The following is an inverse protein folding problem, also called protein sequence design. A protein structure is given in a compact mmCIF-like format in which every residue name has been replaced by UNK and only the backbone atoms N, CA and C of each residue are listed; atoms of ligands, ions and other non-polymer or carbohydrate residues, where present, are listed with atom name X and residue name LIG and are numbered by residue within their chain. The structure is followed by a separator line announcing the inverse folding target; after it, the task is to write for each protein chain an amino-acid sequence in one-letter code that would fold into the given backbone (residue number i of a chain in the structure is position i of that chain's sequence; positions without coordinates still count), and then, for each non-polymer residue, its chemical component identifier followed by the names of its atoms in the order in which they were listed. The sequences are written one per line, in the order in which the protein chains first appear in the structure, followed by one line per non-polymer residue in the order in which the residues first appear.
data_IF_725617468711
#
_entry.id   IF_725617468711
#
_cell.length_a   1.000
_cell.length_b   1.000
_cell.length_c   1.000
_cell.angle_alpha   90.00
_cell.angle_beta   90.00
_cell.angle_gamma   90.00
#
_symmetry.space_group_name_H-M   'P 1'
#
loop_
_entity.id
_entity.type
_entity.pdbx_description
1 polymer ?
#
# COMPACT_ATOMS: atom_id res chain seq x y z
N UNK A 1 -8.68 -32.23 7.20
CA UNK A 1 -8.26 -30.81 8.01
C UNK A 1 -8.72 -30.25 8.39
N UNK A 2 -8.46 -30.35 10.05
CA UNK A 2 -8.61 -30.19 11.49
C UNK A 2 -8.48 -28.31 11.00
N UNK A 3 -10.01 -27.95 11.78
CA UNK A 3 -9.49 -26.49 12.06
C UNK A 3 -8.40 -25.84 12.84
N UNK A 4 -7.55 -26.32 13.41
CA UNK A 4 -6.28 -26.30 13.75
C UNK A 4 -5.09 -25.67 13.11
N UNK A 5 -5.20 -26.29 11.67
CA UNK A 5 -4.22 -25.33 10.73
C UNK A 5 -4.28 -23.85 10.25
N UNK A 6 -6.34 -23.41 10.33
CA UNK A 6 -6.18 -22.24 9.54
C UNK A 6 -5.70 -21.42 10.47
N UNK A 7 -5.26 -21.21 11.63
CA UNK A 7 -4.67 -20.29 12.96
C UNK A 7 -3.40 -20.19 12.48
N UNK A 8 -2.80 -21.18 12.17
CA UNK A 8 -1.07 -21.19 12.09
C UNK A 8 -0.21 -20.55 10.95
N UNK A 9 -1.00 -20.31 10.16
CA UNK A 9 -0.60 -19.55 8.66
C UNK A 9 -1.11 -18.37 8.28
N UNK A 10 -1.62 -17.72 9.42
CA UNK A 10 -1.94 -16.32 8.85
C UNK A 10 -0.73 -15.06 8.94
N UNK A 11 -0.67 -14.85 7.88
CA UNK A 11 0.37 -13.66 7.67
C UNK A 11 0.32 -12.39 8.55
N UNK A 12 1.38 -12.12 9.13
CA UNK A 12 1.66 -11.62 10.76
C UNK A 12 2.51 -9.92 9.87
N UNK A 13 3.10 -9.84 9.03
CA UNK A 13 3.88 -8.57 8.18
C UNK A 13 2.55 -8.07 6.99
N UNK A 14 2.34 -6.83 7.07
CA UNK A 14 1.82 -6.25 6.31
C UNK A 14 2.24 -6.63 4.74
N UNK A 15 2.60 -6.72 4.43
CA UNK A 15 3.08 -6.73 2.96
C UNK A 15 2.96 -8.40 2.60
N UNK A 16 3.13 -9.37 3.57
CA UNK A 16 2.04 -10.89 3.21
C UNK A 16 0.45 -10.62 2.94
N UNK A 17 0.53 -10.20 3.64
CA UNK A 17 -1.29 -9.81 4.27
C UNK A 17 -1.90 -9.00 2.70
N UNK A 18 -0.97 -8.05 2.56
CA UNK A 18 -1.26 -7.43 1.35
C UNK A 18 -1.24 -8.45 0.21
N UNK A 19 -0.47 -9.13 -0.35
CA UNK A 19 0.24 -10.79 -1.13
C UNK A 19 -1.39 -11.35 -1.07
N UNK A 20 -1.80 -11.90 0.39
CA UNK A 20 -2.84 -12.66 0.22
C UNK A 20 -4.43 -12.31 -0.35
N UNK A 21 -4.01 -10.74 -0.33
CA UNK A 21 -5.71 -9.75 -0.72
C UNK A 21 -5.60 -9.67 -2.24
N UNK A 22 -4.14 -9.06 -2.31
CA UNK A 22 -4.12 -9.47 -3.93
C UNK A 22 -4.73 -10.84 -4.72
N UNK A 23 -3.86 -11.75 -4.58
CA UNK A 23 -4.35 -12.71 -4.54
C UNK A 23 -6.24 -13.34 -4.24
N UNK A 24 -6.80 -12.85 -3.57
CA UNK A 24 -7.93 -12.82 -2.53
C UNK A 24 -8.81 -12.03 -4.14
N UNK A 25 -8.03 -11.10 -4.53
CA UNK A 25 -9.09 -10.15 -5.64
C UNK A 25 -8.45 -11.01 -7.05
N UNK A 26 -8.00 -11.85 -7.44
CA UNK A 26 -7.55 -12.38 -8.25
C UNK A 26 -6.62 -11.36 -9.45
N UNK A 27 -5.99 -10.60 -8.85
CA UNK A 27 -4.96 -9.93 -9.41
C UNK A 27 -3.86 -10.18 -9.73
N UNK A 28 -2.64 -9.76 -10.39
CA UNK A 28 -1.33 -10.51 -11.07
C UNK A 28 -0.42 -10.84 -9.32
N UNK A 29 0.14 -11.88 -9.13
CA UNK A 29 0.94 -11.65 -8.39
C UNK A 29 2.23 -10.51 -8.53
N UNK A 30 2.61 -9.63 -7.53
CA UNK A 30 3.48 -8.42 -7.50
C UNK A 30 2.30 -7.24 -7.96
N UNK A 31 1.98 -7.50 -7.88
CA UNK A 31 0.54 -6.18 -8.22
C UNK A 31 0.99 -5.30 -7.36
N UNK A 32 0.86 -5.32 -6.02
CA UNK A 32 1.20 -4.68 -5.18
C UNK A 32 2.58 -3.67 -4.89
N UNK A 33 3.87 -4.56 -5.18
CA UNK A 33 4.70 -4.41 -5.20
C UNK A 33 5.38 -3.33 -6.57
N UNK A 34 4.85 -3.35 -7.79
CA UNK A 34 4.73 -3.12 -8.95
C UNK A 34 4.66 -1.19 -8.92
N UNK A 35 3.00 -1.45 -7.75
CA UNK A 35 2.73 0.24 -8.12
C UNK A 35 3.78 1.14 -7.55
N UNK A 36 4.59 1.01 -6.86
CA UNK A 36 5.71 2.02 -6.25
C UNK A 36 6.22 2.32 -7.76
N UNK A 37 6.98 1.33 -8.90
CA UNK A 37 7.19 1.42 -9.90
C UNK A 37 6.57 2.71 -10.67
N UNK A 38 5.06 2.86 -11.12
CA UNK A 38 4.23 3.44 -11.46
C UNK A 38 4.33 5.30 -11.97
N UNK A 39 3.78 5.33 -12.91
CA UNK A 39 3.72 7.17 -12.94
C UNK A 39 3.24 7.60 -11.51
N UNK A 40 3.15 8.57 -10.93
CA UNK A 40 2.14 8.93 -9.70
C UNK A 40 0.64 8.88 -10.14
N UNK A 41 0.29 9.19 -11.20
CA UNK A 41 -1.31 9.01 -11.75
C UNK A 41 -1.73 7.87 -11.68
N UNK A 42 -1.09 6.99 -12.00
CA UNK A 42 -1.34 5.44 -12.11
C UNK A 42 -1.24 4.80 -10.53
N UNK A 43 -0.20 5.09 -10.16
CA UNK A 43 -0.20 4.57 -9.00
C UNK A 43 -1.59 5.37 -7.96
N UNK A 44 -1.76 6.34 -7.92
CA UNK A 44 -2.49 6.50 -7.31
C UNK A 44 -4.56 5.96 -7.81
N UNK A 45 -4.40 6.16 -8.67
CA UNK A 45 -5.65 5.46 -9.45
C UNK A 45 -5.59 3.54 -8.82
N UNK A 46 -4.99 3.40 -8.87
CA UNK A 46 -4.42 1.75 -8.99
C UNK A 46 -4.80 1.51 -7.53
N UNK A 47 -4.03 2.51 -6.39
CA UNK A 47 -3.58 2.05 -5.19
C UNK A 47 -5.24 2.28 -4.61
N UNK A 48 -5.67 3.52 -4.89
CA UNK A 48 -7.18 3.98 -4.81
C UNK A 48 -8.04 3.01 -5.09
N UNK A 49 -8.58 2.27 -6.28
CA UNK A 49 -8.98 0.88 -6.69
C UNK A 49 -8.74 -0.01 -5.97
N UNK A 50 -7.45 -0.62 -5.32
CA UNK A 50 -7.27 -1.50 -4.42
C UNK A 50 -8.11 -1.64 -2.83
N UNK A 51 -7.75 0.08 -2.52
CA UNK A 51 -8.51 0.12 -1.15
C UNK A 51 -9.92 0.07 -1.35
N UNK A 52 -10.42 0.53 -2.25
CA UNK A 52 -12.20 0.64 -2.83
C UNK A 52 -12.96 -1.19 -2.76
N UNK A 53 -11.15 -2.38 -3.18
CA UNK A 53 -11.84 -3.25 -3.03
C UNK A 53 -11.99 -3.89 -1.46
N UNK A 54 -10.76 -3.61 -0.77
CA UNK A 54 -10.34 -4.63 0.36
C UNK A 54 -11.47 -3.87 1.18
N UNK A 55 -11.76 -2.44 1.24
CA UNK A 55 -12.94 -1.84 1.86
C UNK A 55 -14.10 -2.71 1.58
N UNK A 56 -14.12 -3.01 0.50
CA UNK A 56 -15.91 -3.64 0.04
C UNK A 56 -15.84 -5.26 0.44
N UNK A 57 -14.52 -5.60 0.60
CA UNK A 57 -14.89 -6.97 1.36
C UNK A 57 -14.47 -7.07 3.22
N UNK A 58 -13.93 -6.15 3.40
CA UNK A 58 -14.30 -5.81 4.72
C UNK A 58 -15.68 -5.65 5.25
N UNK A 59 -16.41 -5.10 4.62
CA UNK A 59 -18.27 -4.29 5.38
C UNK A 59 -18.75 -5.90 4.74
N UNK A 60 -18.69 -6.17 3.82
CA UNK A 60 -19.51 -7.47 2.98
C UNK A 60 -19.46 -8.65 4.28
N UNK A 61 -17.65 -8.87 4.64
CA UNK A 61 -17.37 -9.79 5.41
C UNK A 61 -18.32 -9.59 7.45
N UNK A 62 -18.28 -8.43 7.28
CA UNK A 62 -18.35 -8.29 8.67
C UNK A 62 -20.33 -7.79 8.67
N UNK A 63 -20.65 -7.94 7.70
CA UNK A 63 -22.24 -8.42 7.31
C UNK A 63 -23.07 -9.71 7.40
N UNK A 64 -21.61 -10.17 6.71
CA UNK A 64 -21.90 -12.07 6.82
C UNK A 64 -23.01 -12.57 5.55
N UNK A 65 -23.37 -11.54 4.66
CA UNK A 65 -24.30 -11.58 3.36
C UNK A 65 -23.65 -11.31 2.39
N UNK A 66 -23.14 -12.27 1.58
CA UNK A 66 -22.24 -11.98 0.34
C UNK A 66 -22.74 -11.46 -0.75
N UNK A 67 -24.33 -11.68 -0.52
CA UNK A 67 -25.48 -11.35 -1.77
C UNK A 67 -25.44 -9.92 -1.93
N UNK A 68 -24.74 -8.94 -0.68
CA UNK A 68 -24.74 -7.57 -0.38
C UNK A 68 -23.52 -6.77 -1.40
N UNK A 69 -22.38 -8.05 -1.67
CA UNK A 69 -20.88 -7.74 -2.26
C UNK A 69 -21.85 -6.56 -3.76
N UNK A 70 -22.52 -7.08 -4.58
CA UNK A 70 -22.75 -5.59 -5.42
C UNK A 70 -23.25 -4.33 -5.02
N UNK A 71 -24.21 -5.13 -4.06
CA UNK A 71 -24.49 -3.23 -3.48
C UNK A 71 -23.49 -2.27 -3.06
N UNK A 72 -22.62 -2.96 -2.10
CA UNK A 72 -21.78 -2.54 -1.61
C UNK A 72 -20.48 -2.11 -2.46
N UNK A 73 -20.31 -2.38 -3.55
CA UNK A 73 -19.10 -2.63 -4.24
C UNK A 73 -19.23 -0.40 -5.43
N UNK A 74 -20.86 -0.74 -5.16
CA UNK A 74 -21.20 0.54 -6.26
C UNK A 74 -21.66 1.99 -4.93
N UNK A 75 -20.96 1.42 -3.88
CA UNK A 75 -20.98 2.95 -3.46
C UNK A 75 -19.56 3.51 -3.19
N UNK A 76 -19.72 4.73 -3.48
CA UNK A 76 -18.65 5.66 -2.90
C UNK A 76 -18.14 5.46 -1.50
N UNK A 77 -16.16 5.44 -2.02
CA UNK A 77 -15.21 4.69 -1.01
C UNK A 77 -15.78 5.91 0.18
N UNK A 78 -15.14 7.11 0.17
CA UNK A 78 -14.92 8.48 0.88
C UNK A 78 -16.09 8.78 1.14
N UNK A 79 -17.16 8.90 0.80
CA UNK A 79 -18.74 9.95 1.43
C UNK A 79 -18.29 9.39 2.93
N UNK A 80 -18.74 10.43 3.50
CA UNK A 80 -18.37 9.55 5.06
C UNK A 80 -20.04 9.88 5.81
N UNK A 81 -21.18 9.98 5.20
CA UNK A 81 -22.68 10.12 5.13
C UNK A 81 -23.34 8.62 4.78
N UNK A 82 -23.11 8.47 3.21
CA UNK A 82 -23.42 7.52 2.59
C UNK A 82 -22.81 6.58 1.68
N UNK A 83 -21.45 6.50 2.25
CA UNK A 83 -20.16 5.87 1.16
C UNK A 83 -20.21 4.53 2.14
N UNK A 84 -18.87 4.09 1.47
CA UNK A 84 -18.45 2.70 2.46
C UNK A 84 -17.88 3.17 3.65
N UNK A 85 -17.05 4.34 3.96
CA UNK A 85 -16.84 5.13 5.37
C UNK A 85 -17.80 5.12 6.39
N UNK A 86 -18.87 5.30 5.42
CA UNK A 86 -20.56 5.56 6.84
C UNK A 86 -20.50 4.10 7.13
N UNK A 87 -20.56 3.22 6.81
CA UNK A 87 -20.49 1.81 7.07
C UNK A 87 -19.61 1.03 7.95
N UNK A 88 -18.06 1.44 7.47
CA UNK A 88 -16.84 1.16 8.39
C UNK A 88 -16.92 1.74 9.71
N UNK A 89 -17.30 3.25 9.69
CA UNK A 89 -17.96 3.94 11.01
C UNK A 89 -18.42 2.88 11.69
N UNK A 90 -20.04 3.22 11.58
CA UNK A 90 -21.05 2.39 11.64
C UNK A 90 -21.09 0.91 12.94
N UNK A 91 -19.68 0.23 11.92
CA UNK A 91 -19.53 -1.04 12.35
C UNK A 91 -18.37 -1.19 12.71
N UNK A 92 -17.82 0.04 13.23
CA UNK A 92 -16.39 -0.13 14.09
C UNK A 92 -15.40 -1.03 13.01
N UNK A 93 -15.46 -1.11 12.36
CA UNK A 93 -13.96 -2.01 11.53
C UNK A 93 -12.77 -0.95 11.50
N UNK A 94 -12.95 0.06 11.18
CA UNK A 94 -12.17 0.72 10.98
C UNK A 94 -11.22 1.92 12.18
N UNK A 95 -10.18 2.24 12.79
CA UNK A 95 -10.09 3.05 13.31
C UNK A 95 -9.64 4.80 12.81
N UNK A 96 -9.85 5.67 13.80
CA UNK A 96 -10.17 7.18 13.16
C UNK A 96 -9.30 6.87 12.07
N UNK A 97 -7.33 6.63 12.80
CA UNK A 97 -6.64 6.70 11.59
C UNK A 97 -6.73 6.30 10.25
N UNK A 98 -7.17 4.94 10.23
CA UNK A 98 -7.37 4.46 8.53
C UNK A 98 -7.65 5.27 8.19
N UNK A 99 -9.74 5.50 8.81
CA UNK A 99 -10.50 5.93 8.16
C UNK A 99 -10.01 7.37 7.47
N UNK A 100 -8.97 8.31 8.17
CA UNK A 100 -8.69 9.57 8.13
C UNK A 100 -8.05 8.76 6.53
N UNK A 101 -6.75 8.68 6.78
CA UNK A 101 -6.36 7.77 4.90
C UNK A 101 -6.96 7.33 4.09
N UNK A 102 -7.92 6.77 3.96
CA UNK A 102 -8.41 6.23 3.03
C UNK A 102 -9.43 7.18 2.65
N UNK A 103 -9.67 8.02 3.60
CA UNK A 103 -10.53 9.41 2.90
C UNK A 103 -9.44 10.41 2.35
N UNK A 104 -8.48 10.56 3.01
CA UNK A 104 -7.31 11.85 2.35
C UNK A 104 -6.80 10.81 0.69
N UNK A 105 -6.80 9.68 0.71
CA UNK A 105 -6.11 9.04 -0.47
C UNK A 105 -7.39 9.06 -1.59
N UNK A 106 -8.77 9.07 -1.25
CA UNK A 106 -9.69 9.26 -1.91
C UNK A 106 -9.44 11.12 -2.77
N UNK A 107 -9.50 11.53 -1.57
CA UNK A 107 -9.02 13.51 -2.17
C UNK A 107 -8.27 13.61 -2.93
N UNK A 108 -6.96 12.66 -2.77
CA UNK A 108 -5.96 12.89 -3.56
C UNK A 108 -6.11 12.11 -5.04
N UNK A 109 -6.90 11.15 -4.89
CA UNK A 109 -7.49 10.77 -6.49
C UNK A 109 -8.22 11.35 -7.04
N UNK A 110 -9.34 12.10 -6.23
CA UNK A 110 -10.15 12.95 -6.80
C UNK A 110 -9.71 13.92 -7.67
N UNK A 111 -8.74 14.71 -7.29
CA UNK A 111 -7.92 16.03 -7.59
C UNK A 111 -7.23 15.51 -8.87
N UNK A 112 -6.70 14.59 -9.26
CA UNK A 112 -6.14 13.57 -9.79
C UNK A 112 -6.62 13.01 -11.23
N UNK A 113 -7.57 12.82 -10.72
CA UNK A 113 -8.29 12.50 -11.91
C UNK A 113 -9.39 13.43 -12.49
N UNK A 114 -9.70 14.51 -11.92
CA UNK A 114 -10.94 15.42 -11.77
C UNK A 114 -10.58 16.48 -13.06
N UNK A 115 -8.93 16.56 -13.29
CA UNK A 115 -8.71 17.35 -14.45
C UNK A 115 -7.37 16.12 -14.94
N UNK A 116 -7.91 15.89 -16.43
CA UNK A 116 -6.93 15.02 -17.12
C UNK A 116 -5.61 15.56 -17.65
N UNK A 117 -5.22 16.93 -17.29
CA UNK A 117 -3.73 17.53 -17.48
C UNK A 117 -3.20 16.98 -16.46
N UNK A 118 -3.65 16.71 -15.69
CA UNK A 118 -2.57 16.44 -14.31
C UNK A 118 -1.92 14.92 -14.55
N UNK A 119 -2.39 14.08 -15.26
CA UNK A 119 -1.29 12.80 -16.14
C UNK A 119 -0.07 12.99 -15.38
N UNK A 120 -0.06 14.56 -15.70
CA UNK A 120 2.02 14.67 -15.58
C UNK A 120 2.11 15.11 -14.29
N UNK A 121 1.06 15.48 -13.11
CA UNK A 121 1.44 16.05 -12.02
C UNK A 121 2.03 14.90 -11.16
N UNK A 122 3.09 15.41 -10.49
CA UNK A 122 3.83 14.42 -9.56
C UNK A 122 3.14 15.03 -7.67
N UNK A 123 3.44 13.62 -6.93
CA UNK A 123 3.49 13.64 -5.62
C UNK A 123 3.63 14.50 -4.99
N UNK A 124 5.30 14.94 -5.00
CA UNK A 124 6.36 15.95 -4.70
C UNK A 124 5.49 16.78 -5.14
N UNK A 125 5.25 17.72 -6.27
CA UNK A 125 4.71 18.82 -6.80
C UNK A 125 3.38 18.87 -6.24
N UNK A 126 2.52 17.88 -5.81
CA UNK A 126 1.11 17.87 -4.97
C UNK A 126 1.00 18.35 -3.51
N UNK A 127 2.35 17.46 -3.23
CA UNK A 127 2.57 18.14 -1.69
C UNK A 127 2.70 19.41 -1.58
N UNK A 128 3.88 19.53 -2.59
CA UNK A 128 4.58 21.26 -2.10
C UNK A 128 3.39 21.75 -2.65
N UNK A 129 2.37 22.37 -2.65
CA UNK A 129 1.26 22.90 -2.48
C UNK A 129 0.89 23.34 -1.10
N UNK A 130 0.69 24.38 -0.78
CA UNK A 130 1.05 25.79 0.52
C UNK A 130 -0.01 25.16 1.60
N UNK A 131 -1.23 24.44 1.45
CA UNK A 131 -2.31 23.56 2.23
C UNK A 131 -2.27 22.28 2.05
N UNK A 132 -1.65 21.67 1.27
CA UNK A 132 -1.52 19.86 1.60
C UNK A 132 -0.70 19.25 2.36
N UNK A 133 0.40 19.56 2.54
CA UNK A 133 1.51 19.28 3.12
C UNK A 133 1.01 18.82 4.47
N UNK A 134 0.49 19.24 5.65
CA UNK A 134 0.23 19.08 6.75
C UNK A 134 -0.78 17.93 7.08
N UNK A 135 -1.97 18.17 5.99
CA UNK A 135 -3.45 17.70 5.88
C UNK A 135 -2.66 15.99 5.35
N UNK A 136 -1.91 16.28 4.86
CA UNK A 136 -1.52 14.66 4.34
C UNK A 136 -0.67 14.06 5.25
N UNK A 137 0.00 14.68 5.28
CA UNK A 137 1.50 14.10 6.68
C UNK A 137 0.58 13.68 7.82
N UNK A 138 -0.33 14.59 8.21
CA UNK A 138 -1.05 13.74 9.26
C UNK A 138 -1.99 12.59 9.09
N UNK A 139 -2.74 12.77 7.47
CA UNK A 139 -3.13 11.36 7.43
C UNK A 139 -2.34 10.45 6.81
N UNK A 140 -1.21 10.66 6.27
CA UNK A 140 -0.49 9.30 5.86
C UNK A 140 1.27 8.78 6.97
N UNK A 141 0.72 9.77 8.16
CA UNK A 141 2.28 8.90 9.31
C UNK A 141 1.53 8.99 10.76
N UNK A 142 0.49 8.59 10.84
CA UNK A 142 -0.45 8.39 12.23
C UNK A 142 0.38 7.04 12.61
N UNK A 143 1.56 7.27 13.61
CA UNK A 143 2.42 6.19 14.14
C UNK A 143 3.19 6.84 15.09
N UNK A 144 4.44 7.57 14.39
CA UNK A 144 5.61 8.47 15.51
C UNK A 144 6.08 9.75 14.68
N UNK A 145 6.49 10.86 15.75
CA UNK A 145 6.57 12.14 15.42
C UNK A 145 8.15 11.76 14.30
N UNK A 146 8.80 11.42 14.05
CA UNK A 146 9.97 10.62 13.53
C UNK A 146 9.76 9.48 12.93
N UNK A 147 10.47 9.38 11.74
CA UNK A 147 11.48 8.24 11.02
C UNK A 147 12.45 8.11 10.27
N UNK A 148 12.99 7.28 10.93
CA UNK A 148 13.88 6.76 9.94
C UNK A 148 14.04 6.51 8.54
N UNK A 149 15.08 7.26 8.01
CA UNK A 149 14.81 7.11 6.54
C UNK A 149 16.25 7.56 5.85
N UNK A 150 16.83 6.24 4.91
CA UNK A 150 18.37 6.74 4.54
C UNK A 150 19.13 6.65 5.68
N UNK A 151 19.26 6.04 7.03
CA UNK A 151 19.77 6.41 7.95
C UNK A 151 20.21 7.86 8.65
N UNK A 152 19.05 9.01 8.46
CA UNK A 152 18.79 10.04 8.54
C UNK A 152 17.35 9.84 9.64
N UNK A 153 17.05 10.77 10.58
CA UNK A 153 16.08 10.44 11.27
C UNK A 153 15.97 11.71 11.24
N UNK A 154 14.25 11.73 9.78
CA UNK A 154 13.30 13.00 9.29
C UNK A 154 12.57 13.09 10.13
N UNK A 155 11.59 13.81 10.48
CA UNK A 155 10.44 14.21 10.75
C UNK A 155 9.29 13.70 9.74
N UNK A 156 8.45 13.70 10.11
CA UNK A 156 7.33 13.15 8.97
C UNK A 156 6.81 14.04 7.86
N UNK A 157 6.89 15.14 8.34
CA UNK A 157 6.62 16.59 7.30
C UNK A 157 8.00 16.29 6.02
N UNK A 158 9.49 16.23 6.39
CA UNK A 158 10.56 16.04 5.96
C UNK A 158 10.36 15.00 4.96
N UNK A 159 10.16 13.46 5.88
CA UNK A 159 9.96 12.55 4.99
C UNK A 159 8.41 12.57 3.77
N UNK A 160 7.41 13.00 4.13
CA UNK A 160 6.37 13.19 3.40
C UNK A 160 7.04 14.22 1.96
N UNK A 161 7.85 15.23 2.09
CA UNK A 161 7.80 15.77 1.11
C UNK A 161 9.27 15.51 0.33
N UNK A 162 10.30 14.39 0.83
CA UNK A 162 11.39 13.83 0.14
C UNK A 162 11.20 12.83 -0.59
N UNK A 163 9.81 11.85 -0.32
CA UNK A 163 9.63 10.52 -0.80
C UNK A 163 7.77 10.56 -0.56
N UNK A 164 7.17 11.57 -1.12
CA UNK A 164 5.70 10.90 -0.81
C UNK A 164 5.01 10.17 -1.46
N UNK A 165 5.70 9.59 -2.38
CA UNK A 165 4.89 7.82 -2.46
C UNK A 165 5.25 6.86 -1.98
N UNK A 166 6.76 6.51 -1.75
CA UNK A 166 6.68 5.82 -0.94
C UNK A 166 6.43 5.77 0.64
N UNK A 167 5.71 6.71 1.18
CA UNK A 167 5.25 7.25 2.44
C UNK A 167 3.55 6.72 2.25
N UNK A 168 3.13 7.11 1.18
CA UNK A 168 2.01 6.80 0.80
C UNK A 168 1.86 5.05 0.76
N UNK A 169 2.56 4.61 -0.17
CA UNK A 169 2.72 3.07 -0.59
C UNK A 169 2.99 2.20 0.99
N UNK A 170 3.71 2.52 1.60
CA UNK A 170 3.88 2.20 3.00
C UNK A 170 2.90 1.87 3.95
N UNK A 171 2.35 3.23 4.10
CA UNK A 171 0.89 3.65 4.75
C UNK A 171 0.16 2.52 3.99
N UNK A 172 -0.19 2.59 3.07
CA UNK A 172 -1.26 1.81 2.69
C UNK A 172 -1.19 0.54 2.66
N UNK A 173 0.17 -0.10 2.68
CA UNK A 173 0.23 -1.52 2.87
C UNK A 173 -0.03 -1.86 4.56
N UNK A 174 0.07 -1.21 5.11
CA UNK A 174 -0.57 -1.22 6.65
C UNK A 174 -2.08 -1.40 6.95
N UNK A 175 -2.32 -0.04 6.23
CA UNK A 175 -3.79 -0.45 5.99
C UNK A 175 -4.44 -1.58 5.38
N UNK A 176 -4.28 -1.92 4.57
CA UNK A 176 -4.59 -3.12 3.39
C UNK A 176 -4.27 -4.33 4.26
N UNK A 177 -3.22 -4.82 5.08
CA UNK A 177 -2.62 -5.69 5.38
C UNK A 177 -3.60 -5.54 6.86
N UNK A 178 -4.56 -4.65 7.83
CA UNK A 178 -5.38 -4.58 8.90
C UNK A 178 -6.74 -4.89 8.22
N UNK A 179 -6.89 -4.22 6.85
CA UNK A 179 -7.97 -4.40 6.67
C UNK A 179 -8.41 -6.13 6.16
N UNK A 180 -7.38 -6.72 5.38
CA UNK A 180 -7.22 -8.45 5.14
C UNK A 180 -7.09 -8.82 6.48
N UNK A 181 -6.11 -8.97 7.77
CA UNK A 181 -6.85 -9.56 8.76
C UNK A 181 -8.00 -9.54 9.63
N UNK A 182 -8.38 -8.04 9.30
CA UNK A 182 -9.67 -7.97 10.38
C UNK A 182 -11.12 -8.63 9.25
N UNK A 183 -11.11 -9.05 8.10
CA UNK A 183 -11.93 -9.28 7.48
C UNK A 183 -11.35 -11.12 7.50
N UNK A 184 -10.86 -11.63 7.61
CA UNK A 184 -10.16 -13.00 8.25
C UNK A 184 -10.90 -13.20 9.74
N UNK A 185 -11.67 -12.23 10.79
CA UNK A 185 -12.61 -12.84 11.83
C UNK A 185 -11.84 -12.82 12.85
N UNK A 186 -12.15 -11.74 13.52
CA UNK A 186 -12.37 -11.59 15.04
C UNK A 186 -11.22 -12.51 16.02
N UNK A 187 -9.80 -11.59 16.51
CA UNK A 187 -9.27 -11.71 17.78
C UNK A 187 -7.85 -11.39 17.76
N UNK A 188 -7.44 -11.04 17.01
CA UNK A 188 -5.75 -11.00 16.31
C UNK A 188 -5.40 -9.47 16.15
N UNK A 189 -6.01 -8.64 16.48
CA UNK A 189 -5.68 -6.96 16.31
C UNK A 189 -4.04 -7.04 16.72
N UNK A 190 -4.14 -7.37 17.83
CA UNK A 190 -2.74 -6.87 18.58
C UNK A 190 -1.08 -6.88 18.33
N UNK A 191 -0.92 -8.51 17.15
CA UNK A 191 0.15 -9.11 16.74
C UNK A 191 0.11 -7.96 15.19
N UNK A 192 -0.46 -7.54 14.38
CA UNK A 192 -0.08 -6.35 13.59
C UNK A 192 0.24 -5.14 14.20
N UNK A 193 -0.31 -4.72 15.33
CA UNK A 193 0.23 -3.28 16.21
C UNK A 193 1.44 -3.39 16.71
N UNK A 194 2.25 -4.90 17.48
CA UNK A 194 3.40 -4.93 17.36
C UNK A 194 4.18 -5.07 16.26
N UNK A 195 3.94 -5.38 15.02
CA UNK A 195 4.70 -5.66 14.00
C UNK A 195 4.81 -4.14 13.12
N UNK A 196 3.82 -3.31 13.62
CA UNK A 196 3.95 -1.71 13.50
C UNK A 196 5.46 -1.00 14.64
N UNK A 197 5.61 -1.57 15.12
CA UNK A 197 6.58 -0.79 16.55
C UNK A 197 8.32 -1.31 15.63
N UNK A 198 8.32 -2.81 15.03
CA UNK A 198 9.37 -3.14 14.17
C UNK A 198 9.17 -2.47 12.60
N UNK A 199 8.01 -2.66 12.15
CA UNK A 199 8.54 -2.20 10.55
C UNK A 199 9.52 -0.78 10.63
N UNK A 200 8.84 0.15 11.79
CA UNK A 200 9.74 1.47 11.60
C UNK A 200 11.48 1.36 11.92
N UNK A 201 11.20 -0.30 12.35
CA UNK A 201 12.59 -0.21 12.37
C UNK A 201 13.26 -1.52 11.55
N UNK A 202 13.05 -1.72 10.96
CA UNK A 202 12.86 -3.05 9.95
C UNK A 202 12.48 -2.65 8.69
N UNK A 203 12.28 -1.12 7.88
CA UNK A 203 12.07 -0.64 6.42
C UNK A 203 13.32 -1.17 5.67
N UNK A 204 14.45 -0.96 6.46
CA UNK A 204 15.65 -1.98 5.57
C UNK A 204 16.03 -3.22 6.16
N UNK A 205 15.17 -3.54 6.54
CA UNK A 205 15.02 -5.83 6.37
C UNK A 205 13.83 -6.29 5.11
N UNK A 206 12.49 -5.62 5.31
CA UNK A 206 11.67 -6.36 4.31
C UNK A 206 12.12 -5.60 2.97
N UNK A 207 12.81 -4.28 2.58
CA UNK A 207 13.53 -4.32 1.34
C UNK A 207 14.51 -5.56 0.98
N UNK A 208 15.28 -6.29 2.24
CA UNK A 208 15.94 -7.34 1.35
C UNK A 208 15.07 -8.89 1.82
N UNK A 209 13.70 -8.52 2.30
CA UNK A 209 12.90 -9.86 2.16
C UNK A 209 12.33 -9.95 0.57
N UNK A 210 12.26 -8.53 0.14
CA UNK A 210 11.41 -8.83 -1.43
C UNK A 210 12.47 -8.38 -2.39
N UNK A 211 13.75 -8.86 -2.12
CA UNK A 211 14.49 -8.69 -3.07
C UNK A 211 15.16 -7.53 -3.68
N UNK A 212 14.75 -6.45 -2.39
CA UNK A 212 15.62 -4.74 -3.24
C UNK A 212 16.90 -5.16 -2.14
N UNK A 213 17.75 -5.22 -2.07
CA UNK A 213 19.00 -5.43 -1.78
C UNK A 213 19.72 -4.65 -3.11
N UNK A 214 20.62 -4.27 -3.66
CA UNK A 214 21.08 -2.63 -2.63
C UNK A 214 21.82 -1.89 -3.80
N UNK A 215 22.13 -0.75 -3.38
CA UNK A 215 22.98 0.33 -3.62
C UNK A 215 23.30 0.25 -5.66
N UNK A 216 22.65 0.96 -6.16
CA UNK A 216 22.12 1.31 -7.83
C UNK A 216 22.90 0.77 -8.50
N UNK A 217 24.87 1.15 -7.88
CA UNK A 217 25.61 1.25 -8.60
C UNK A 217 26.37 -0.42 -8.80
N UNK A 218 26.07 -0.82 -7.67
CA UNK A 218 26.25 -2.65 -7.71
C UNK A 218 25.80 -3.58 -8.93
N UNK A 219 24.38 -3.09 -8.94
CA UNK A 219 23.43 -4.14 -9.52
C UNK A 219 23.61 -4.01 -11.38
N UNK A 220 23.95 -2.81 -11.83
CA UNK A 220 24.44 -2.17 -12.88
C UNK A 220 26.26 -3.00 -13.40
N UNK A 221 26.51 -2.95 -12.41
CA UNK A 221 28.16 -3.58 -12.75
C UNK A 221 28.09 -4.72 -13.13
N UNK A 222 27.44 -5.98 -12.89
CA UNK A 222 27.53 -7.27 -12.77
C UNK A 222 26.80 -7.95 -13.81
N UNK A 223 25.31 -6.72 -14.28
CA UNK A 223 24.30 -7.27 -15.36
C UNK A 223 24.98 -6.77 -17.12
N UNK A 224 25.92 -5.62 -16.80
CA UNK A 224 26.68 -5.29 -18.17
C UNK A 224 27.69 -6.86 -18.68
N UNK A 225 28.41 -6.91 -17.68
CA UNK A 225 29.56 -8.14 -17.71
C UNK A 225 28.61 -9.36 -18.80
N UNK A 226 27.39 -10.05 -17.76
CA UNK A 226 26.66 -11.36 -18.38
C UNK A 226 25.94 -11.22 -19.95
N UNK A 227 25.54 -9.73 -20.55
CA UNK A 227 24.90 -9.19 -21.85
C UNK A 227 25.79 -8.89 -23.00
N UNK A 228 27.58 -8.77 -22.52
CA UNK A 228 28.21 -9.39 -23.53
C UNK A 228 29.38 -10.28 -23.60
N UNK A 229 28.82 -11.46 -22.47
CA UNK A 229 29.15 -12.27 -22.84
C UNK A 229 28.46 -13.45 -23.53
N UNK A 230 26.81 -13.17 -23.98
CA UNK A 230 26.67 -13.63 -24.79
C UNK A 230 25.80 -13.50 -26.34
N UNK A 231 26.65 -12.28 -26.61
CA UNK A 231 26.67 -11.61 -27.66
C UNK A 231 27.73 -11.78 -28.69
N UNK A 232 28.66 -12.51 -27.76
CA UNK A 232 29.85 -13.22 -28.39
C UNK A 232 29.95 -14.73 -28.60
N UNK A 233 29.00 -15.32 -28.13
CA UNK A 233 29.05 -16.76 -28.11
C UNK A 233 27.72 -17.08 -28.92
N UNK A 234 26.92 -15.96 -29.41
CA UNK A 234 25.95 -15.92 -31.08
C UNK A 234 26.84 -16.46 -32.06
N UNK A 235 27.84 -15.40 -32.37
CA UNK A 235 28.35 -15.26 -33.66
C UNK A 235 29.11 -16.01 -33.87
N UNK A 236 30.00 -17.11 -33.33
CA UNK A 236 31.14 -18.36 -33.25
C UNK A 236 30.52 -19.36 -33.94
N UNK A 237 29.05 -19.81 -34.18
CA UNK A 237 28.31 -21.03 -34.26
C UNK A 237 27.96 -20.65 -35.40
N UNK A 238 27.99 -19.59 -36.07
CA UNK A 238 27.55 -20.09 -37.45
C UNK A 238 28.59 -19.70 -38.30
N UNK A 239 29.42 -20.55 -38.80
CA UNK A 239 30.62 -20.92 -39.54
C UNK A 239 31.25 -22.37 -39.82
#
# INVERSE_FOLDING_TARGET
MTNNDIYNNRPTEPFEAVEELVKELGLPEGFYAELLGEDDWSFIIKLHALMEAAVTGLIVAALGQKELHNLISRLELSNKTTGKMAFVKALSLLEDDYRRFIVTLSQIRNEFVHDVSNVGMSLKEYIAQSNKLDSVTKAFCFGKDKVEFDKRKLDNKEYMREDPKEVIWTTAAVCLGVIYVKKLNKTDIWKLKETRQRMYGRLEGVMRLVGIETDAETFIAQHKEANTAETDKGESEQS
#
